data_IF_322680687410
#
_entry.id   IF_322680687410
#
_cell.length_a   1.000
_cell.length_b   1.000
_cell.length_c   1.000
_cell.angle_alpha   90.00
_cell.angle_beta   90.00
_cell.angle_gamma   90.00
#
_symmetry.space_group_name_H-M   'P 1'
#
loop_
_entity.id
_entity.type
_entity.pdbx_description
1 polymer ?
#
# COMPACT_ATOMS: atom_id res chain seq x y z
N UNK A 1 11.56 27.44 46.61
CA UNK A 1 11.00 28.12 45.54
C UNK A 1 11.10 28.10 44.96
N UNK A 2 12.86 29.20 44.51
CA UNK A 2 13.47 28.97 42.64
C UNK A 2 13.69 27.68 42.45
N UNK A 3 14.52 26.80 42.61
CA UNK A 3 14.82 25.35 42.83
C UNK A 3 14.06 24.72 42.40
N UNK A 4 12.64 24.56 42.58
CA UNK A 4 11.38 23.77 42.47
C UNK A 4 11.25 24.42 41.01
N UNK A 5 11.01 25.40 40.82
CA UNK A 5 10.22 25.99 39.29
C UNK A 5 11.34 25.88 38.45
N UNK A 6 12.55 25.58 38.62
CA UNK A 6 13.24 25.52 37.76
C UNK A 6 13.47 23.82 37.29
N UNK A 7 13.33 22.84 38.50
CA UNK A 7 12.82 21.62 37.90
C UNK A 7 11.67 21.22 37.36
N UNK A 8 10.97 21.88 37.85
CA UNK A 8 9.38 21.93 37.02
C UNK A 8 10.05 22.17 35.22
N UNK A 9 10.20 23.55 34.92
CA UNK A 9 10.61 23.83 34.00
C UNK A 9 11.28 23.07 33.04
N UNK A 10 12.16 22.08 33.86
CA UNK A 10 13.33 20.98 33.14
C UNK A 10 12.52 19.71 32.57
N UNK A 11 11.33 19.72 33.63
CA UNK A 11 10.82 18.16 33.91
C UNK A 11 9.70 18.63 32.22
N UNK A 12 8.74 19.63 32.07
CA UNK A 12 8.17 20.27 31.16
C UNK A 12 9.03 19.98 30.00
N UNK A 13 10.37 20.80 29.95
CA UNK A 13 11.08 20.82 28.63
C UNK A 13 10.96 19.08 27.98
N UNK A 14 11.56 18.52 28.59
CA UNK A 14 12.04 17.50 28.71
C UNK A 14 10.67 16.11 27.99
N UNK A 15 9.23 16.61 28.34
CA UNK A 15 8.10 15.77 27.94
C UNK A 15 7.37 16.55 27.08
N UNK A 16 7.86 17.89 26.21
CA UNK A 16 7.13 18.79 24.84
C UNK A 16 7.49 17.76 24.12
N UNK A 17 6.45 17.74 23.12
CA UNK A 17 6.56 17.05 22.05
C UNK A 17 7.69 17.79 20.84
N UNK A 18 8.28 18.52 21.13
CA UNK A 18 9.87 18.59 20.46
C UNK A 18 10.90 17.89 20.84
N UNK A 19 10.85 17.04 21.54
CA UNK A 19 11.77 15.66 21.57
C UNK A 19 11.51 14.81 21.16
N UNK A 20 9.94 14.23 20.86
CA UNK A 20 9.09 12.98 19.97
C UNK A 20 9.95 13.03 18.37
N UNK A 21 11.11 12.07 18.39
CA UNK A 21 11.03 11.79 16.89
C UNK A 21 9.68 11.49 16.20
N UNK A 22 10.14 12.53 15.14
CA UNK A 22 8.76 12.63 13.81
C UNK A 22 8.82 10.97 13.49
N UNK A 23 8.07 9.87 13.33
CA UNK A 23 7.47 9.03 12.78
C UNK A 23 6.90 9.13 11.29
N UNK A 24 7.65 8.75 10.42
CA UNK A 24 7.19 8.78 9.21
C UNK A 24 6.79 7.50 8.59
N UNK A 25 5.53 7.32 8.46
CA UNK A 25 5.08 6.22 7.33
C UNK A 25 5.90 6.09 6.55
N UNK A 26 5.85 4.31 6.27
CA UNK A 26 6.51 3.84 5.25
C UNK A 26 5.60 4.06 4.00
N UNK A 27 6.28 4.56 2.86
CA UNK A 27 4.71 4.52 1.29
C UNK A 27 4.74 2.23 1.50
N UNK A 28 3.44 2.53 0.81
CA UNK A 28 2.99 0.95 0.48
C UNK A 28 3.91 0.99 -0.93
N UNK A 29 4.65 -0.23 -1.25
CA UNK A 29 5.05 -0.11 -2.66
C UNK A 29 4.64 -1.25 -3.15
N UNK A 30 3.38 -2.04 -3.15
CA UNK A 30 2.17 -2.55 -3.17
C UNK A 30 0.96 -2.51 -3.80
N UNK A 31 0.43 -2.87 -4.85
CA UNK A 31 -1.24 -2.51 -5.63
C UNK A 31 -1.76 -4.24 -4.60
N UNK A 32 -2.94 -4.04 -3.62
CA UNK A 32 -3.74 -4.94 -4.02
C UNK A 32 -4.72 -5.12 -5.10
N UNK A 33 -4.92 -6.22 -6.24
CA UNK A 33 -5.91 -6.22 -7.31
C UNK A 33 -6.72 -7.54 -7.22
N UNK A 34 -7.49 -7.36 -7.63
CA UNK A 34 -9.04 -8.70 -7.25
C UNK A 34 -9.94 -8.15 -8.72
N UNK A 35 -9.99 -9.42 -9.57
CA UNK A 35 -10.35 -9.67 -11.11
C UNK A 35 -11.78 -10.89 -10.96
N UNK A 36 -12.40 -10.78 -11.49
CA UNK A 36 -13.49 -11.26 -12.23
C UNK A 36 -13.95 -11.88 -13.63
N UNK A 37 -13.67 -12.86 -14.21
CA UNK A 37 -13.53 -13.10 -15.26
C UNK A 37 -15.25 -13.08 -15.90
N UNK A 38 -15.79 -11.96 -16.89
CA UNK A 38 -17.16 -11.95 -17.23
C UNK A 38 -17.04 -12.41 -18.85
N UNK A 39 -18.11 -12.88 -19.26
CA UNK A 39 -18.61 -13.12 -20.37
C UNK A 39 -18.79 -11.74 -21.46
N UNK A 40 -19.04 -11.51 -22.85
CA UNK A 40 -19.38 -9.92 -23.51
C UNK A 40 -20.47 -9.92 -22.98
N UNK A 41 -21.39 -10.04 -22.64
CA UNK A 41 -22.83 -9.37 -22.07
C UNK A 41 -22.61 -8.91 -20.15
N UNK A 42 -21.84 -9.02 -19.78
CA UNK A 42 -21.56 -8.93 -18.33
C UNK A 42 -21.49 -9.73 -17.34
N UNK A 43 -22.03 -11.21 -17.76
CA UNK A 43 -22.60 -12.09 -17.12
C UNK A 43 -21.01 -13.06 -16.70
N UNK A 44 -21.22 -13.63 -15.22
CA UNK A 44 -20.02 -14.45 -14.31
C UNK A 44 -19.53 -15.39 -15.60
N UNK A 45 -18.50 -15.89 -16.13
CA UNK A 45 -17.49 -17.25 -16.45
C UNK A 45 -17.90 -18.15 -15.95
N UNK A 46 -18.22 -19.39 -15.89
CA UNK A 46 -18.71 -20.30 -15.21
C UNK A 46 -17.08 -21.07 -13.80
N UNK A 47 -17.59 -21.41 -12.87
CA UNK A 47 -16.56 -21.65 -12.16
C UNK A 47 -15.30 -22.81 -12.98
N UNK A 48 -13.96 -22.46 -12.81
CA UNK A 48 -12.79 -23.29 -13.76
C UNK A 48 -11.45 -22.84 -13.52
N UNK A 49 -10.58 -23.68 -14.52
CA UNK A 49 -9.40 -23.19 -13.85
C UNK A 49 -9.40 -22.35 -15.34
N UNK A 50 -8.65 -20.88 -15.48
CA UNK A 50 -8.17 -20.22 -16.32
C UNK A 50 -7.12 -19.86 -15.88
N UNK A 51 -6.23 -19.94 -17.28
CA UNK A 51 -5.12 -19.04 -17.76
C UNK A 51 -4.80 -17.37 -17.61
N UNK A 52 -4.65 -16.61 -16.36
CA UNK A 52 -4.16 -15.15 -16.67
C UNK A 52 -3.38 -14.53 -16.11
N UNK A 53 -2.78 -13.93 -17.57
CA UNK A 53 -1.51 -12.65 -17.57
C UNK A 53 -1.98 -11.22 -17.16
N UNK A 54 -0.71 -10.76 -16.12
CA UNK A 54 -0.86 -9.24 -15.68
C UNK A 54 0.13 -8.62 -16.30
N UNK A 55 0.12 -8.01 -16.52
CA UNK A 55 1.00 -6.89 -17.25
C UNK A 55 1.11 -5.43 -16.54
N UNK A 56 2.36 -4.70 -16.38
CA UNK A 56 2.31 -3.37 -15.47
C UNK A 56 3.54 -2.69 -16.92
N UNK A 57 2.73 -1.75 -16.79
CA UNK A 57 3.83 -0.62 -17.81
C UNK A 57 4.17 0.43 -17.50
N UNK A 58 5.15 1.47 -17.74
CA UNK A 58 5.18 3.00 -17.11
C UNK A 58 4.20 4.22 -18.03
N UNK A 59 3.95 3.65 -18.90
CA UNK A 59 2.71 4.50 -20.00
C UNK A 59 1.97 3.68 -20.80
N UNK A 60 0.89 4.90 -20.81
CA UNK A 60 -0.50 4.35 -21.49
C UNK A 60 -0.33 3.56 -23.02
N UNK A 61 0.71 4.30 -23.69
CA UNK A 61 1.03 4.11 -25.14
C UNK A 61 2.57 4.24 -25.26
N UNK A 62 3.16 2.88 -25.88
CA UNK A 62 4.59 2.82 -26.52
C UNK A 62 5.69 3.04 -25.08
N UNK A 63 4.59 2.01 -23.51
CA UNK A 63 5.62 2.06 -22.34
C UNK A 63 6.52 0.70 -22.06
N UNK A 64 7.05 1.06 -21.27
CA UNK A 64 8.18 -0.20 -20.93
C UNK A 64 7.79 -1.66 -20.19
N UNK A 65 7.47 -2.68 -20.51
CA UNK A 65 7.24 -3.38 -19.49
C UNK A 65 7.97 -3.54 -18.40
N UNK A 66 6.93 -3.05 -17.02
CA UNK A 66 7.90 -3.22 -15.78
C UNK A 66 7.51 -4.29 -14.91
N UNK A 67 6.32 -5.27 -14.72
CA UNK A 67 6.25 -6.64 -14.33
C UNK A 67 5.33 -7.39 -14.94
N UNK A 68 5.88 -8.73 -15.35
CA UNK A 68 5.04 -9.43 -15.71
C UNK A 68 4.49 -10.73 -14.55
N UNK A 69 3.05 -11.63 -14.38
CA UNK A 69 3.04 -12.49 -13.39
C UNK A 69 1.70 -13.48 -14.75
N UNK A 70 2.15 -14.54 -14.47
CA UNK A 70 1.36 -15.71 -14.63
C UNK A 70 0.44 -16.50 -13.83
N UNK A 71 -0.82 -16.52 -13.69
CA UNK A 71 -1.32 -17.34 -12.41
C UNK A 71 -2.53 -18.70 -13.53
N UNK A 72 -2.62 -19.08 -12.84
CA UNK A 72 -3.44 -20.68 -13.03
C UNK A 72 -4.37 -20.94 -12.00
N UNK A 73 -5.79 -19.92 -11.77
CA UNK A 73 -6.57 -20.21 -10.68
C UNK A 73 -7.40 -20.28 -10.99
N UNK A 74 -8.36 -21.51 -10.05
CA UNK A 74 -10.19 -21.17 -10.26
C UNK A 74 -10.91 -19.92 -10.16
N UNK A 75 -11.55 -19.43 -11.44
CA UNK A 75 -12.54 -18.41 -10.98
C UNK A 75 -13.87 -18.80 -10.16
N UNK A 76 -13.89 -18.19 -9.12
CA UNK A 76 -14.83 -18.33 -7.54
C UNK A 76 -15.31 -16.33 -7.22
#
# INVERSE_FOLDING_TARGET
MFTLTLSLLTAIYLYTPAFTPNALAAANTTINFQARILTNTGALVPDGYYNVQFKLYDAASGGTLLWTDTRYDTNG
#
